data_IF_533834855052
#
_entry.id   IF_533834855052
#
_cell.length_a   1.000
_cell.length_b   1.000
_cell.length_c   1.000
_cell.angle_alpha   90.00
_cell.angle_beta   90.00
_cell.angle_gamma   90.00
#
_symmetry.space_group_name_H-M   'P 1'
#
loop_
_entity.id
_entity.type
_entity.pdbx_description
1 polymer ?
#
# COMPACT_ATOMS: atom_id res chain seq x y z
N UNK A 1 -2.55 34.71 -15.70
CA UNK A 1 -2.01 35.11 -14.23
C UNK A 1 -1.21 34.10 -13.81
N UNK A 2 -0.03 34.87 -13.50
CA UNK A 2 1.52 33.53 -13.57
C UNK A 2 0.96 32.78 -12.20
N UNK A 3 0.34 33.23 -11.11
CA UNK A 3 -0.61 31.93 -9.93
C UNK A 3 -1.51 31.02 -11.00
N UNK A 4 -2.36 31.20 -11.40
CA UNK A 4 -2.82 30.02 -12.09
C UNK A 4 -2.27 29.51 -13.28
N UNK A 5 -1.16 29.59 -14.10
CA UNK A 5 0.00 28.90 -14.76
C UNK A 5 0.56 28.20 -13.71
N UNK A 6 1.56 28.94 -12.64
CA UNK A 6 2.51 27.54 -11.35
C UNK A 6 1.44 26.68 -11.26
N UNK A 7 -0.37 26.58 -10.53
CA UNK A 7 -0.93 25.74 -10.25
C UNK A 7 -0.58 24.88 -11.36
N UNK A 8 -1.50 25.07 -12.65
CA UNK A 8 -1.70 24.40 -13.74
C UNK A 8 -0.15 23.33 -14.24
N UNK A 9 0.47 24.03 -13.48
CA UNK A 9 2.12 23.66 -14.02
C UNK A 9 2.46 22.52 -13.30
N UNK A 10 1.78 23.02 -11.49
CA UNK A 10 2.27 21.82 -10.38
C UNK A 10 1.06 20.54 -10.98
N UNK A 11 0.00 20.92 -10.84
CA UNK A 11 -1.07 19.81 -10.89
C UNK A 11 -0.63 18.94 -12.15
N UNK A 12 -0.19 19.62 -13.44
CA UNK A 12 0.10 18.76 -14.67
C UNK A 12 1.59 17.94 -14.16
N UNK A 13 2.58 18.23 -13.61
CA UNK A 13 3.68 17.53 -12.49
C UNK A 13 3.24 16.41 -11.83
N UNK A 14 2.45 16.88 -10.80
CA UNK A 14 1.64 15.82 -10.42
C UNK A 14 1.42 14.94 -11.17
N UNK A 15 0.45 14.68 -12.09
CA UNK A 15 -0.16 13.99 -12.90
C UNK A 15 1.17 12.96 -13.89
N UNK A 16 1.88 13.70 -13.71
CA UNK A 16 2.91 13.12 -14.78
C UNK A 16 3.57 12.08 -14.32
N UNK A 17 4.27 12.32 -12.72
CA UNK A 17 4.15 11.09 -11.41
C UNK A 17 3.82 10.20 -11.04
N UNK A 18 2.68 10.71 -11.12
CA UNK A 18 1.66 9.68 -10.98
C UNK A 18 1.62 8.55 -12.25
N UNK A 19 1.52 9.16 -13.13
CA UNK A 19 1.63 8.23 -14.57
C UNK A 19 2.90 7.60 -14.73
N UNK A 20 3.82 8.19 -14.27
CA UNK A 20 5.25 7.53 -14.36
C UNK A 20 5.05 6.33 -13.37
N UNK A 21 4.71 6.27 -12.22
CA UNK A 21 4.14 5.47 -11.34
C UNK A 21 4.01 4.07 -11.46
N UNK A 22 2.54 4.85 -12.64
CA UNK A 22 1.64 3.74 -12.76
C UNK A 22 2.34 2.42 -14.16
N UNK A 23 3.13 3.51 -14.72
CA UNK A 23 4.02 2.64 -15.96
C UNK A 23 5.05 1.83 -15.27
N UNK A 24 5.80 2.25 -14.35
CA UNK A 24 6.54 1.40 -13.20
C UNK A 24 6.19 0.10 -13.02
N UNK A 25 4.60 0.52 -12.23
CA UNK A 25 3.89 -1.03 -11.72
C UNK A 25 3.54 -1.43 -13.07
N UNK A 26 2.91 -1.38 -13.82
CA UNK A 26 2.58 -2.24 -15.32
C UNK A 26 3.75 -2.63 -15.65
N UNK A 27 5.22 -2.21 -15.95
CA UNK A 27 6.45 -3.08 -16.28
C UNK A 27 6.52 -3.92 -15.48
N UNK A 28 6.53 -3.97 -14.06
CA UNK A 28 6.91 -4.56 -12.69
C UNK A 28 5.88 -5.95 -13.02
N UNK A 29 5.03 -5.45 -13.21
CA UNK A 29 3.84 -7.08 -13.32
C UNK A 29 3.88 -7.56 -14.52
N UNK A 30 4.39 -6.88 -15.65
CA UNK A 30 4.66 -7.30 -17.52
C UNK A 30 5.80 -8.30 -17.25
N UNK A 31 6.68 -8.11 -16.78
CA UNK A 31 8.13 -8.75 -16.50
C UNK A 31 7.75 -10.25 -15.21
N UNK A 32 7.25 -9.61 -13.93
CA UNK A 32 6.84 -11.30 -13.31
C UNK A 32 6.61 -12.00 -13.85
N UNK A 33 5.35 -12.28 -15.17
CA UNK A 33 4.92 -12.85 -15.92
C UNK A 33 5.90 -13.84 -16.86
N UNK A 34 7.11 -13.59 -16.77
CA UNK A 34 7.88 -13.94 -17.85
C UNK A 34 9.27 -14.17 -16.93
N UNK A 35 9.28 -13.76 -15.62
CA UNK A 35 11.16 -13.49 -15.09
C UNK A 35 10.89 -13.25 -13.11
N UNK A 36 11.52 -13.93 -12.50
CA UNK A 36 10.87 -13.84 -11.47
C UNK A 36 11.42 -12.04 -11.21
N UNK A 37 10.98 -11.20 -10.42
CA UNK A 37 10.83 -10.03 -10.11
C UNK A 37 12.70 -9.65 -9.29
N UNK A 38 13.29 -8.89 -9.95
CA UNK A 38 14.62 -8.71 -8.95
C UNK A 38 14.22 -8.58 -8.02
N UNK A 39 14.82 -9.16 -6.93
CA UNK A 39 14.89 -8.71 -5.62
C UNK A 39 16.65 -8.08 -5.43
N UNK A 40 16.75 -6.68 -4.28
CA UNK A 40 17.57 -6.36 -4.45
C UNK A 40 18.22 -6.70 -2.56
N UNK A 41 18.10 -7.35 -1.85
CA UNK A 41 18.29 -8.00 -0.44
C UNK A 41 18.97 -7.28 -0.04
N UNK A 42 18.35 -6.57 1.16
CA UNK A 42 19.50 -5.97 2.46
C UNK A 42 19.26 -6.10 3.55
N UNK A 43 19.88 -5.23 4.82
CA UNK A 43 19.42 -5.24 5.72
C UNK A 43 19.51 -3.71 6.11
N UNK A 44 18.21 -3.49 6.30
CA UNK A 44 17.85 -1.83 6.74
C UNK A 44 16.88 -1.69 7.93
N UNK A 45 16.57 -0.33 8.26
CA UNK A 45 15.72 -0.38 9.03
C UNK A 45 14.14 0.06 8.73
N UNK A 46 13.58 -1.43 9.73
CA UNK A 46 12.34 -0.51 9.08
C UNK A 46 11.48 0.36 9.44
N UNK A 47 11.57 0.85 10.72
CA UNK A 47 11.12 1.43 11.47
C UNK A 47 11.48 3.32 10.95
N UNK A 48 12.10 3.09 10.30
CA UNK A 48 12.87 4.68 9.44
C UNK A 48 12.44 4.15 8.34
N UNK A 49 12.11 3.42 8.00
CA UNK A 49 10.92 3.20 6.53
C UNK A 49 10.02 3.78 6.32
N UNK A 50 9.15 2.92 7.69
CA UNK A 50 7.93 3.33 8.02
C UNK A 50 7.34 5.05 8.20
N UNK A 51 8.19 5.28 9.25
CA UNK A 51 7.90 6.83 9.71
C UNK A 51 8.37 7.72 8.42
N UNK A 52 9.32 7.72 7.17
CA UNK A 52 9.39 8.08 6.30
C UNK A 52 8.10 8.41 5.18
N UNK A 53 7.65 7.04 5.20
CA UNK A 53 6.71 6.71 4.39
C UNK A 53 5.04 8.10 4.57
N UNK A 54 4.93 7.59 6.14
CA UNK A 54 4.07 8.66 6.92
C UNK A 54 4.43 10.01 6.67
N UNK A 55 5.30 10.27 6.97
CA UNK A 55 5.66 11.86 6.70
C UNK A 55 5.11 12.39 4.96
N UNK A 56 5.93 11.16 4.08
CA UNK A 56 5.80 11.65 2.58
C UNK A 56 4.49 11.08 2.15
N UNK A 57 3.40 10.54 2.92
CA UNK A 57 1.89 10.08 2.28
C UNK A 57 1.07 11.70 2.18
N UNK A 58 0.90 11.54 0.52
CA UNK A 58 -0.27 13.09 0.41
C UNK A 58 -1.49 12.50 0.75
N UNK A 59 -2.01 13.20 1.82
CA UNK A 59 -3.55 13.16 2.29
C UNK A 59 -4.02 14.39 1.63
N UNK A 60 -5.26 14.13 1.15
CA UNK A 60 -6.25 14.95 0.50
C UNK A 60 -6.73 15.91 1.62
N UNK A 61 -7.26 17.04 0.92
CA UNK A 61 -7.06 18.28 1.80
C UNK A 61 -8.80 17.82 2.72
N UNK A 62 -9.42 17.74 2.82
CA UNK A 62 -10.97 17.28 2.80
C UNK A 62 -10.67 16.18 3.66
N UNK A 63 -9.78 15.19 4.36
CA UNK A 63 -9.57 13.78 5.00
C UNK A 63 -8.42 14.14 6.07
N UNK A 64 -8.50 13.94 7.42
CA UNK A 64 -7.99 14.19 8.38
C UNK A 64 -7.53 12.66 8.85
N UNK A 65 -6.23 12.25 8.17
CA UNK A 65 -5.68 10.82 8.59
C UNK A 65 -4.42 11.09 10.12
N UNK A 66 -4.73 10.15 10.61
CA UNK A 66 -4.32 9.75 11.86
C UNK A 66 -3.65 8.05 11.44
N UNK A 67 -2.15 7.82 11.61
CA UNK A 67 -1.56 6.61 11.14
C UNK A 67 -0.84 6.64 13.01
N UNK A 68 -1.15 5.52 13.47
CA UNK A 68 -0.09 4.69 14.53
C UNK A 68 0.60 3.61 14.37
N UNK A 69 1.71 3.77 14.16
CA UNK A 69 2.72 2.62 13.81
C UNK A 69 2.86 2.33 15.27
N UNK A 70 2.77 0.93 15.54
CA UNK A 70 3.43 0.10 16.76
C UNK A 70 4.43 -1.00 16.43
N UNK A 71 5.50 -1.29 16.81
CA UNK A 71 6.51 -2.64 16.94
C UNK A 71 6.52 -3.41 18.10
N UNK A 72 6.62 -4.72 17.71
CA UNK A 72 6.83 -5.69 18.70
C UNK A 72 7.75 -6.39 17.93
N UNK A 73 9.41 -5.87 18.13
CA UNK A 73 10.03 -6.66 17.48
C UNK A 73 11.65 -6.24 18.46
N UNK A 74 12.39 -7.13 18.68
CA UNK A 74 13.67 -6.83 18.96
C UNK A 74 14.77 -6.58 18.34
N UNK A 75 14.71 -6.24 17.18
CA UNK A 75 15.51 -5.20 16.31
C UNK A 75 14.41 -4.68 15.15
N UNK A 76 14.78 -3.06 14.47
CA UNK A 76 14.05 -2.81 13.52
C UNK A 76 15.04 -3.19 12.32
N UNK A 77 15.78 -3.94 12.53
CA UNK A 77 16.55 -4.30 11.26
C UNK A 77 15.73 -5.67 10.58
N UNK A 78 15.46 -5.25 9.66
CA UNK A 78 14.91 -6.52 8.37
C UNK A 78 15.95 -6.87 7.20
N UNK A 79 15.79 -8.00 6.65
CA UNK A 79 16.42 -8.40 5.74
C UNK A 79 15.13 -8.67 4.50
N UNK A 80 15.33 -7.79 3.42
CA UNK A 80 14.53 -7.83 2.32
C UNK A 80 14.89 -6.52 1.35
N UNK A 81 13.91 -5.96 0.41
CA UNK A 81 14.21 -5.44 -0.29
C UNK A 81 13.66 -4.05 0.00
N UNK A 82 14.20 -3.02 0.61
CA UNK A 82 13.90 -1.69 1.07
C UNK A 82 12.74 -1.30 -0.05
N UNK A 83 12.83 -1.27 -1.62
CA UNK A 83 12.02 -0.50 -1.94
C UNK A 83 10.48 -0.85 -2.12
N UNK A 84 10.79 -2.50 -2.44
CA UNK A 84 9.57 -3.14 -2.82
C UNK A 84 8.88 -3.20 -1.33
N UNK A 85 9.26 -3.45 0.19
CA UNK A 85 8.81 -3.44 1.38
C UNK A 85 8.11 -1.69 1.55
N UNK A 86 9.15 -0.72 0.94
CA UNK A 86 8.47 0.98 0.90
C UNK A 86 7.13 0.86 -0.27
N UNK A 87 7.38 0.29 -1.40
CA UNK A 87 5.82 0.32 -2.15
C UNK A 87 4.57 -0.85 -1.66
N UNK A 88 5.25 -1.53 -0.89
CA UNK A 88 4.02 -2.72 -0.19
C UNK A 88 2.91 -1.54 0.81
N UNK A 89 3.72 -1.28 2.13
CA UNK A 89 3.20 -0.02 2.51
C UNK A 89 2.67 1.04 2.32
N UNK A 90 3.24 1.72 1.18
CA UNK A 90 2.65 2.87 0.58
C UNK A 90 1.03 2.46 -0.13
N UNK A 91 1.09 1.23 -1.24
CA UNK A 91 -0.26 0.88 -1.27
C UNK A 91 -1.17 0.61 -0.48
N UNK A 92 -0.78 -0.12 0.50
CA UNK A 92 -1.63 -0.57 1.75
C UNK A 92 -2.36 1.24 2.55
N UNK A 93 -1.21 1.70 2.78
CA UNK A 93 -1.35 3.29 3.40
C UNK A 93 -2.06 3.90 2.09
N UNK A 94 -2.53 3.77 0.23
CA UNK A 94 -2.67 4.80 0.07
C UNK A 94 -4.47 4.31 -0.58
N UNK A 95 -4.42 2.97 -0.61
CA UNK A 95 -5.68 1.82 -0.36
C UNK A 95 -6.68 2.60 1.15
N UNK A 96 -6.27 2.70 2.13
CA UNK A 96 -6.74 3.58 3.86
C UNK A 96 -7.32 4.35 3.47
N UNK A 97 -6.52 5.38 2.78
CA UNK A 97 -6.87 6.69 2.54
C UNK A 97 -8.03 6.82 1.45
N UNK A 98 -8.08 6.35 0.78
CA UNK A 98 -9.05 6.05 -0.47
C UNK A 98 -10.46 5.66 -0.08
N UNK A 99 -10.08 4.85 0.55
CA UNK A 99 -11.84 3.89 0.69
C UNK A 99 -12.22 3.89 1.99
N UNK A 100 -11.46 4.93 2.93
CA UNK A 100 -11.90 5.65 4.04
C UNK A 100 -12.91 6.70 3.85
N UNK A 101 -13.53 7.21 4.81
CA UNK A 101 -14.73 8.39 4.94
C UNK A 101 -13.66 9.51 5.15
N UNK A 102 -13.62 10.71 6.18
CA UNK A 102 -13.21 12.12 6.12
C UNK A 102 -12.07 11.79 7.51
N UNK A 103 -12.55 11.07 8.72
CA UNK A 103 -11.54 10.74 9.35
C UNK A 103 -11.08 9.08 8.82
N UNK A 104 -9.83 9.78 8.97
CA UNK A 104 -9.31 8.04 8.53
C UNK A 104 -8.47 7.56 9.62
N UNK A 105 -8.20 6.52 10.34
CA UNK A 105 -7.47 5.62 11.23
C UNK A 105 -6.89 5.08 10.44
N UNK A 106 -5.62 4.59 10.62
CA UNK A 106 -4.81 3.65 10.47
C UNK A 106 -4.05 2.96 11.55
N UNK A 107 -4.04 1.63 11.78
CA UNK A 107 -3.29 1.28 12.57
C UNK A 107 -2.65 0.45 11.72
N UNK A 108 -0.78 0.62 12.12
CA UNK A 108 -0.09 -0.17 11.23
C UNK A 108 1.10 -1.20 12.65
N UNK A 109 1.04 -2.36 12.14
CA UNK A 109 2.09 -2.84 13.08
C UNK A 109 2.93 -3.81 12.42
N UNK A 110 4.28 -3.82 13.20
CA UNK A 110 5.24 -4.53 12.33
C UNK A 110 6.04 -5.54 14.02
N UNK A 111 5.79 -7.05 13.69
CA UNK A 111 5.47 -7.44 14.72
C UNK A 111 6.75 -9.07 13.65
N UNK A 112 8.10 -9.36 14.87
CA UNK A 112 8.60 -10.39 14.60
C UNK A 112 8.52 -11.21 15.53
N UNK A 113 7.97 -12.54 15.31
CA UNK A 113 8.38 -13.68 15.75
C UNK A 113 9.58 -15.04 15.05
N UNK A 114 10.63 -14.97 16.05
CA UNK A 114 11.62 -15.48 15.08
C UNK A 114 12.70 -15.53 14.05
N UNK A 115 12.05 -16.03 12.65
CA UNK A 115 12.05 -15.97 11.74
C UNK A 115 11.20 -15.07 10.71
N UNK A 116 9.84 -14.86 10.96
CA UNK A 116 9.07 -14.74 10.42
C UNK A 116 8.57 -12.89 11.18
N UNK A 117 8.45 -12.04 9.66
CA UNK A 117 8.38 -10.38 9.94
C UNK A 117 6.54 -10.85 9.95
N UNK A 118 5.59 -10.10 10.34
CA UNK A 118 4.64 -9.67 10.31
C UNK A 118 4.28 -8.08 9.99
N UNK A 119 4.02 -7.67 9.21
CA UNK A 119 3.51 -6.18 8.74
C UNK A 119 1.82 -6.53 8.45
N UNK A 120 1.17 -5.41 9.50
CA UNK A 120 -0.32 -5.67 9.48
C UNK A 120 -0.75 -4.09 9.16
N UNK A 121 -1.65 -3.66 8.49
CA UNK A 121 -2.02 -2.41 8.31
C UNK A 121 -3.79 -2.40 8.32
N UNK A 122 -4.34 -1.79 9.11
CA UNK A 122 -5.93 -1.71 9.44
C UNK A 122 -6.28 -0.68 9.23
N UNK A 123 -7.11 -0.53 8.50
CA UNK A 123 -8.02 0.99 8.13
C UNK A 123 -9.10 0.52 8.84
N UNK A 124 -10.06 2.05 8.95
CA UNK A 124 -11.26 2.08 9.25
C UNK A 124 -12.57 2.23 8.37
N UNK A 125 -12.10 2.14 7.13
CA UNK A 125 -12.69 2.11 6.03
C UNK A 125 -14.28 1.81 5.22
N UNK A 126 -14.36 1.69 3.98
CA UNK A 126 -15.54 0.97 3.91
C UNK A 126 -16.18 -0.59 4.36
N UNK A 127 -14.94 -1.20 4.58
CA UNK A 127 -14.34 -2.80 4.29
C UNK A 127 -15.01 -3.15 2.87
N UNK A 128 -14.64 -4.60 2.76
CA UNK A 128 -14.41 -5.89 1.59
C UNK A 128 -15.57 -6.63 1.63
N UNK A 129 -16.79 -6.44 0.82
CA UNK A 129 -18.07 -7.79 1.32
C UNK A 129 -17.19 -9.55 1.25
N UNK A 130 -17.69 -10.62 1.79
CA UNK A 130 -17.07 -11.55 1.76
C UNK A 130 -17.10 -12.13 -0.25
N UNK A 131 -17.47 -11.85 -0.44
CA UNK A 131 -17.76 -12.50 -1.89
C UNK A 131 -16.75 -11.71 -3.24
N UNK A 132 -16.38 -10.43 -2.27
CA UNK A 132 -15.55 -10.00 -3.42
C UNK A 132 -13.96 -10.00 -2.12
N UNK A 133 -13.52 -10.65 -1.51
CA UNK A 133 -12.46 -10.59 -0.42
C UNK A 133 -11.28 -11.64 -1.52
N UNK A 134 -11.37 -12.46 -2.48
CA UNK A 134 -10.84 -13.25 -3.16
C UNK A 134 -10.22 -12.63 -4.03
N UNK A 135 -10.88 -11.56 -4.72
CA UNK A 135 -10.88 -11.03 -5.80
C UNK A 135 -10.18 -9.79 -6.08
N UNK A 136 -10.00 -9.15 -4.68
CA UNK A 136 -9.18 -7.87 -4.83
C UNK A 136 -7.71 -7.59 -4.82
N UNK A 137 -7.22 -8.98 -4.90
CA UNK A 137 -5.47 -9.07 -5.26
C UNK A 137 -5.81 -9.23 -6.88
N UNK A 138 -6.52 -9.53 -7.70
CA UNK A 138 -6.78 -9.73 -8.92
C UNK A 138 -6.30 -8.25 -9.57
N UNK A 139 -5.54 -8.55 -10.94
CA UNK A 139 -5.14 -7.15 -11.82
C UNK A 139 -6.14 -6.68 -12.47
N UNK A 140 -6.55 -5.49 -11.94
CA UNK A 140 -7.65 -4.91 -12.49
C UNK A 140 -8.65 -4.87 -11.82
N UNK A 141 -8.81 -5.43 -11.06
CA UNK A 141 -10.39 -5.66 -10.12
C UNK A 141 -10.51 -4.21 -9.57
N UNK A 142 -11.82 -4.05 -9.08
CA UNK A 142 -12.52 -2.99 -8.66
C UNK A 142 -13.36 -3.34 -8.07
N UNK A 143 -13.44 -3.40 -6.85
CA UNK A 143 -15.45 -3.45 -5.78
C UNK A 143 -16.21 -3.07 -6.20
N UNK A 144 -17.43 -3.75 -6.47
CA UNK A 144 -18.84 -3.30 -7.19
C UNK A 144 -19.40 -2.19 -5.74
N UNK A 145 -19.06 -2.62 -4.75
CA UNK A 145 -19.23 -2.14 -3.14
C UNK A 145 -19.12 -0.63 -3.04
N UNK A 146 -18.19 -0.13 -4.04
CA UNK A 146 -17.66 1.02 -3.76
C UNK A 146 -18.47 2.18 -3.95
N UNK A 147 -18.67 2.67 -3.28
CA UNK A 147 -20.23 3.89 -3.72
C UNK A 147 -19.35 4.76 -4.70
N UNK A 148 -18.49 5.46 -4.51
CA UNK A 148 -17.71 6.63 -5.15
C UNK A 148 -16.96 5.84 -6.65
N UNK A 149 -17.82 6.18 -7.59
CA UNK A 149 -16.94 5.35 -8.77
C UNK A 149 -15.35 6.35 -9.24
N UNK A 150 -15.45 7.87 -9.01
CA UNK A 150 -14.60 8.45 -9.35
C UNK A 150 -13.33 8.37 -8.24
N UNK A 151 -13.67 7.71 -7.47
CA UNK A 151 -12.07 7.12 -6.58
C UNK A 151 -11.24 6.89 -7.49
N UNK A 152 -9.87 7.59 -7.98
CA UNK A 152 -8.63 7.19 -8.86
C UNK A 152 -8.50 6.20 -8.17
N UNK A 153 -8.07 5.12 -9.64
CA UNK A 153 -7.20 3.80 -9.87
C UNK A 153 -7.22 2.93 -10.62
N UNK A 154 -6.46 2.13 -11.00
CA UNK A 154 -6.64 1.31 -12.28
C UNK A 154 -7.03 -0.38 -11.52
N UNK A 155 -6.70 -0.29 -10.50
CA UNK A 155 -6.89 -1.91 -9.69
C UNK A 155 -5.63 -2.93 -10.03
N UNK A 156 -4.49 -1.91 -9.56
CA UNK A 156 -3.15 -2.77 -9.32
C UNK A 156 -2.70 -2.67 -8.38
N UNK A 157 -2.96 -2.10 -7.27
CA UNK A 157 -2.43 -1.29 -6.61
C UNK A 157 -2.00 -2.56 -5.30
N UNK A 158 -3.44 -3.88 -4.97
CA UNK A 158 -3.21 -5.05 -4.26
C UNK A 158 -2.78 -6.60 -5.12
N UNK A 159 -2.54 -6.12 -6.38
CA UNK A 159 -2.20 -7.22 -7.18
C UNK A 159 -0.78 -6.85 -7.16
N UNK A 160 -0.34 -5.82 -6.76
CA UNK A 160 0.77 -5.15 -6.91
C UNK A 160 1.90 -5.64 -5.46
N UNK A 161 0.97 -5.45 -4.69
CA UNK A 161 1.57 -6.04 -3.14
C UNK A 161 1.42 -7.01 -3.17
N UNK A 162 0.86 -8.12 -3.70
CA UNK A 162 0.51 -9.61 -4.10
C UNK A 162 1.96 -10.37 -4.15
N UNK A 163 2.34 -9.62 -5.47
CA UNK A 163 3.87 -9.48 -6.57
C UNK A 163 4.97 -9.70 -5.75
N UNK A 164 4.77 -8.49 -4.91
CA UNK A 164 6.26 -7.97 -4.46
C UNK A 164 6.41 -8.89 -2.94
N UNK A 165 5.52 -9.16 -2.31
CA UNK A 165 5.21 -10.42 -1.22
C UNK A 165 5.90 -11.79 -1.43
N UNK A 166 4.97 -12.20 -2.29
CA UNK A 166 5.49 -13.57 -2.99
C UNK A 166 6.86 -13.79 -3.71
N UNK A 167 7.23 -12.61 -4.11
CA UNK A 167 8.39 -12.36 -4.70
C UNK A 167 9.61 -12.45 -3.40
N UNK A 168 9.13 -11.93 -2.25
CA UNK A 168 9.80 -12.48 -0.71
C UNK A 168 10.04 -13.58 -0.37
N UNK A 169 9.16 -14.74 -1.33
CA UNK A 169 8.72 -16.10 -0.38
C UNK A 169 7.42 -15.70 0.58
N UNK A 170 7.03 -14.86 0.47
CA UNK A 170 5.86 -13.99 1.42
C UNK A 170 4.56 -14.42 1.26
N UNK A 171 3.46 -14.09 2.21
CA UNK A 171 2.16 -14.22 2.12
C UNK A 171 1.74 -13.05 2.72
N UNK A 172 0.47 -12.86 1.61
CA UNK A 172 -0.65 -11.64 1.77
C UNK A 172 -1.88 -12.18 2.16
N UNK A 173 -2.61 -11.51 3.40
CA UNK A 173 -4.23 -12.07 3.51
C UNK A 173 -4.61 -10.33 4.18
N UNK A 174 -6.24 -10.96 3.86
CA UNK A 174 -6.83 -9.76 4.60
C UNK A 174 -8.01 -10.15 5.57
N UNK A 175 -8.27 -9.28 6.54
CA UNK A 175 -10.07 -9.81 7.09
C UNK A 175 -10.66 -8.51 7.29
N UNK A 176 -11.56 -8.17 6.67
CA UNK A 176 -12.38 -7.24 6.43
C UNK A 176 -13.95 -7.38 6.39
N UNK A 177 -14.93 -6.36 7.23
CA UNK A 177 -15.96 -6.13 7.27
C UNK A 177 -16.45 -5.10 6.58
N UNK A 178 -17.46 -5.27 6.01
CA UNK A 178 -18.15 -3.92 5.84
C UNK A 178 -18.88 -2.79 6.37
N UNK A 179 -18.13 -1.72 6.36
CA UNK A 179 -18.37 -0.36 7.28
C UNK A 179 -17.50 -0.35 9.12
N UNK A 180 -16.78 -1.52 9.20
CA UNK A 180 -15.63 -1.84 9.89
C UNK A 180 -14.15 -0.93 9.97
N UNK A 181 -14.32 -1.67 8.07
CA UNK A 181 -12.59 -1.54 7.96
C UNK A 181 -12.00 -2.47 7.35
N UNK A 182 -10.75 -2.94 6.88
CA UNK A 182 -10.21 -3.83 6.30
C UNK A 182 -8.44 -3.44 7.56
N UNK A 183 -8.22 -5.40 7.56
CA UNK A 183 -6.78 -5.49 7.73
C UNK A 183 -6.28 -6.06 6.85
N UNK A 184 -5.08 -5.88 6.14
CA UNK A 184 -3.96 -6.44 5.79
C UNK A 184 -2.74 -6.75 5.67
N UNK A 185 -2.70 -8.05 6.00
CA UNK A 185 -1.60 -8.91 7.14
C UNK A 185 -0.56 -9.60 5.86
N UNK A 186 0.61 -8.84 5.53
CA UNK A 186 2.04 -9.29 4.76
C UNK A 186 2.71 -10.09 6.07
N UNK A 187 3.06 -11.35 5.76
CA UNK A 187 3.95 -12.28 6.16
C UNK A 187 4.88 -12.59 5.56
N UNK A 188 6.83 -12.17 6.25
CA UNK A 188 7.74 -12.61 5.05
C UNK A 188 8.73 -13.10 6.31
N UNK A 189 9.53 -14.21 5.23
CA UNK A 189 10.56 -14.86 5.90
C UNK A 189 11.61 -13.88 6.50
N UNK A 190 12.63 -14.36 7.19
CA UNK A 190 13.62 -13.40 7.65
C UNK A 190 15.16 -14.40 8.01
#
# INVERSE_FOLDING_TARGET
DKRAMDEVVKDSMFELDNLSAYLAKVRDMTRADYEHTPLHIRTFDLRETVNKLIRLTNIPADKQVTVHPYYKMESTLVIADPVHIANIISNLIENAIKYSGKEVRIDLSCIQKGHTLTIQITDNGIGIPPAEQSKVFDKFYRGNHIPDRNIPGIGLGLSYVKLLTEAHHGHVSLTSQLSKGTTFSIVLPQ
#
